data_IF_921120207120
#
_entry.id   IF_921120207120
#
_cell.length_a   1.000
_cell.length_b   1.000
_cell.length_c   1.000
_cell.angle_alpha   90.00
_cell.angle_beta   90.00
_cell.angle_gamma   90.00
#
_symmetry.space_group_name_H-M   'P 1'
#
loop_
_entity.id
_entity.type
_entity.pdbx_description
1 polymer ?
#
# COMPACT_ATOMS: atom_id res chain seq x y z
N UNK A 1 -6.49 -4.62 -12.73
CA UNK A 1 -6.49 -4.47 -11.49
C UNK A 1 -6.62 -3.16 -11.32
N UNK A 2 -7.29 -2.65 -9.70
CA UNK A 2 -7.16 -1.34 -9.66
C UNK A 2 -6.66 -1.12 -8.47
N UNK A 3 -6.44 -0.09 -8.01
CA UNK A 3 -5.80 -0.16 -6.46
C UNK A 3 -6.70 -0.03 -5.21
N UNK A 4 -8.35 -0.17 -5.46
CA UNK A 4 -9.28 -0.24 -4.97
C UNK A 4 -9.16 -2.12 -4.34
N UNK A 5 -8.68 -2.93 -5.37
CA UNK A 5 -8.66 -3.97 -5.14
C UNK A 5 -7.83 -4.96 -4.23
N UNK A 6 -6.91 -4.13 -4.07
CA UNK A 6 -5.72 -4.41 -3.42
C UNK A 6 -5.58 -3.56 -1.72
N UNK A 7 -6.18 -2.58 -2.14
CA UNK A 7 -5.84 -1.50 -0.92
C UNK A 7 -6.69 -1.67 0.46
N UNK A 8 -5.55 -1.16 1.63
CA UNK A 8 -6.09 -1.10 2.73
C UNK A 8 -7.14 -0.24 3.18
N UNK A 9 -8.57 -0.91 3.71
CA UNK A 9 -9.10 0.48 4.13
C UNK A 9 -8.74 0.71 5.21
N UNK A 10 -8.80 0.03 6.39
CA UNK A 10 -8.63 -0.03 7.74
C UNK A 10 -7.38 1.28 7.81
N UNK A 11 -7.31 2.55 7.76
CA UNK A 11 -6.16 3.31 8.05
C UNK A 11 -5.90 3.88 9.17
N UNK A 12 -4.56 3.83 9.91
CA UNK A 12 -4.42 4.70 11.03
C UNK A 12 -4.21 5.62 10.83
N UNK A 13 -4.71 6.71 11.47
CA UNK A 13 -4.41 8.05 11.37
C UNK A 13 -3.64 8.82 12.45
N UNK A 14 -3.07 10.29 12.29
CA UNK A 14 -3.34 10.84 13.30
C UNK A 14 -3.41 11.95 12.89
N UNK A 15 -3.93 13.11 14.08
CA UNK A 15 -4.11 14.30 13.52
C UNK A 15 -2.93 15.39 14.09
N UNK A 16 -2.67 16.14 13.42
CA UNK A 16 -1.82 17.44 13.47
C UNK A 16 -1.70 17.88 14.77
N UNK A 17 -2.49 17.79 15.83
CA UNK A 17 -2.17 18.73 17.29
C UNK A 17 -1.85 17.37 18.14
N UNK A 18 -1.68 16.26 17.36
CA UNK A 18 -1.17 14.81 18.47
C UNK A 18 0.56 15.39 18.71
N UNK A 19 0.52 14.73 19.88
CA UNK A 19 2.32 14.66 20.14
C UNK A 19 3.03 13.25 19.06
N UNK A 20 4.05 13.90 19.14
CA UNK A 20 5.16 12.90 18.64
C UNK A 20 5.19 11.78 19.10
N UNK A 21 4.90 11.74 20.36
CA UNK A 21 4.87 10.19 21.63
C UNK A 21 3.74 9.60 21.04
N UNK A 22 3.03 10.28 21.11
CA UNK A 22 1.45 9.53 20.41
C UNK A 22 1.53 9.03 19.06
N UNK A 23 1.70 10.00 17.95
CA UNK A 23 2.26 9.07 16.63
C UNK A 23 3.27 8.03 17.14
N UNK A 24 4.33 7.97 17.65
CA UNK A 24 5.39 6.71 17.84
C UNK A 24 4.50 5.55 18.53
N UNK A 25 3.81 6.13 19.26
CA UNK A 25 2.80 4.42 20.34
C UNK A 25 2.08 4.13 19.33
N UNK A 26 1.69 4.71 18.45
CA UNK A 26 0.54 4.09 17.29
C UNK A 26 1.85 2.94 16.43
N UNK A 27 2.42 3.84 15.63
CA UNK A 27 3.35 3.16 15.15
C UNK A 27 3.73 1.93 15.25
N UNK A 28 4.50 1.69 16.72
CA UNK A 28 4.74 0.46 17.28
C UNK A 28 4.03 -0.34 17.71
N UNK A 29 2.63 0.05 17.94
CA UNK A 29 1.67 -1.18 18.51
C UNK A 29 1.11 -1.70 17.10
N UNK A 30 1.16 -0.67 16.06
CA UNK A 30 0.52 -1.32 14.80
C UNK A 30 1.14 -2.06 14.09
N UNK A 31 2.66 -2.29 14.46
CA UNK A 31 3.96 -2.51 13.38
C UNK A 31 3.88 -1.83 12.39
N UNK A 32 3.85 -0.25 12.01
CA UNK A 32 3.36 0.20 10.95
C UNK A 32 4.57 1.48 10.81
N UNK A 33 5.24 1.82 9.27
CA UNK A 33 6.34 2.52 9.46
C UNK A 33 5.67 4.51 9.10
N UNK A 34 4.52 4.46 9.66
CA UNK A 34 4.08 5.93 8.86
C UNK A 34 2.72 6.17 8.99
N UNK A 35 1.77 7.40 9.50
CA UNK A 35 0.87 7.38 9.66
C UNK A 35 0.29 8.28 8.92
N UNK A 36 -0.82 8.93 8.11
CA UNK A 36 -0.99 9.69 7.53
C UNK A 36 -1.75 10.69 8.65
N UNK A 37 -1.46 12.19 8.37
CA UNK A 37 -1.90 13.39 9.48
C UNK A 37 -2.91 14.02 8.12
N UNK A 38 -4.30 13.88 9.50
CA UNK A 38 -5.04 14.74 9.20
C UNK A 38 -5.75 15.85 10.33
N UNK A 39 -6.59 17.24 9.68
CA UNK A 39 -6.94 17.95 10.11
C UNK A 39 -7.90 17.79 11.00
N UNK A 40 -8.65 18.84 11.39
CA UNK A 40 -9.93 18.49 12.20
C UNK A 40 -10.80 18.24 11.65
N UNK A 41 -11.14 18.48 9.87
CA UNK A 41 -11.77 18.52 9.01
C UNK A 41 -11.66 16.90 8.22
N UNK A 42 -10.98 16.24 8.70
CA UNK A 42 -10.66 14.55 8.26
C UNK A 42 -9.74 14.65 6.95
N UNK A 43 -9.27 16.05 6.15
CA UNK A 43 -8.86 16.27 5.21
C UNK A 43 -7.11 15.51 5.55
N UNK A 44 -6.78 14.70 4.50
CA UNK A 44 -4.74 14.84 4.55
C UNK A 44 -3.94 16.11 4.56
N UNK A 45 -3.37 15.96 5.46
CA UNK A 45 -2.63 17.31 5.19
C UNK A 45 -0.84 17.32 5.64
N UNK A 46 -0.62 15.58 5.59
CA UNK A 46 0.72 15.37 5.64
C UNK A 46 1.07 13.78 6.15
N UNK A 47 2.41 13.41 6.03
CA UNK A 47 2.73 12.18 6.75
C UNK A 47 3.76 12.28 7.69
N UNK A 48 3.45 11.53 8.71
CA UNK A 48 4.31 11.53 9.92
C UNK A 48 5.51 9.78 9.40
N UNK A 49 6.63 9.43 9.64
CA UNK A 49 6.81 8.18 9.33
C UNK A 49 8.07 8.11 10.60
N UNK A 50 8.51 6.81 10.81
CA UNK A 50 9.34 6.59 11.95
C UNK A 50 10.80 7.61 12.01
N UNK A 51 10.90 7.45 10.30
CA UNK A 51 11.97 8.58 10.25
C UNK A 51 11.39 9.76 10.96
N UNK A 52 10.81 10.37 10.70
CA UNK A 52 10.31 11.79 11.27
C UNK A 52 10.34 12.00 12.50
N UNK A 53 9.89 10.80 13.63
CA UNK A 53 10.19 10.52 14.61
C UNK A 53 11.67 10.68 15.05
N UNK A 54 12.26 10.24 14.35
CA UNK A 54 14.02 9.46 14.52
C UNK A 54 14.25 10.99 14.19
N UNK A 55 14.44 11.75 13.39
CA UNK A 55 15.28 12.26 12.53
C UNK A 55 14.85 14.25 12.57
N UNK A 56 13.69 14.72 13.33
CA UNK A 56 13.39 15.83 13.17
C UNK A 56 12.81 16.05 14.85
N UNK A 57 13.09 17.79 14.87
CA UNK A 57 12.98 18.29 16.11
C UNK A 57 11.49 18.74 16.41
N UNK A 58 11.08 18.72 17.51
CA UNK A 58 9.60 19.20 17.43
C UNK A 58 9.00 18.11 18.65
N UNK A 59 8.12 18.33 18.85
CA UNK A 59 6.82 17.58 20.15
C UNK A 59 5.11 17.39 19.44
N UNK A 60 5.13 17.77 18.64
CA UNK A 60 3.94 17.84 18.12
C UNK A 60 3.72 17.14 16.29
N UNK A 61 2.95 15.99 15.93
CA UNK A 61 2.83 15.91 14.52
C UNK A 61 3.27 17.36 13.74
N UNK A 62 2.39 18.19 13.79
CA UNK A 62 2.35 19.42 13.18
C UNK A 62 3.91 19.64 12.76
N UNK A 63 4.61 19.84 13.76
CA UNK A 63 5.97 19.90 13.64
C UNK A 63 7.05 19.35 12.63
N UNK A 64 6.48 17.78 12.99
CA UNK A 64 7.56 16.74 12.28
C UNK A 64 6.96 16.44 10.93
N UNK A 65 5.58 16.19 10.57
CA UNK A 65 5.30 15.84 9.30
C UNK A 65 6.16 16.43 8.53
N UNK A 66 5.65 15.19 7.53
CA UNK A 66 6.30 15.87 5.96
C UNK A 66 4.62 16.22 5.14
N UNK A 67 4.87 17.72 4.86
CA UNK A 67 3.71 18.64 3.62
C UNK A 67 4.27 18.25 2.34
N UNK A 68 3.07 17.49 1.72
CA UNK A 68 3.36 17.23 0.24
C UNK A 68 3.02 15.54 0.79
N UNK A 69 1.46 15.28 0.25
CA UNK A 69 0.93 13.98 -0.07
C UNK A 69 1.10 13.52 -1.32
N UNK A 70 1.98 12.21 -1.86
CA UNK A 70 1.61 11.50 -2.95
C UNK A 70 0.19 10.77 -3.02
N UNK A 71 -0.51 11.23 -3.37
CA UNK A 71 -1.82 10.18 -3.64
C UNK A 71 -2.39 9.72 -4.89
N UNK A 72 -3.11 8.80 -4.88
CA UNK A 72 -4.06 7.98 -6.29
C UNK A 72 -5.19 8.06 -5.71
N UNK A 73 -6.10 7.63 -6.92
CA UNK A 73 -7.56 7.28 -6.36
C UNK A 73 -7.79 5.69 -6.58
N UNK A 74 -8.70 5.39 -6.22
CA UNK A 74 -9.30 4.06 -6.04
C UNK A 74 -9.26 3.40 -6.98
N UNK A 75 -9.87 4.08 -8.30
CA UNK A 75 -9.45 3.18 -9.50
C UNK A 75 -8.33 3.68 -10.65
N UNK A 76 -7.02 4.43 -9.64
CA UNK A 76 -5.89 4.40 -10.58
C UNK A 76 -5.25 2.48 -10.76
N UNK A 77 -4.91 2.28 -11.83
CA UNK A 77 -3.81 1.14 -12.04
C UNK A 77 -3.12 0.70 -11.38
N UNK A 78 -3.05 -0.81 -10.43
CA UNK A 78 -2.01 -1.18 -9.88
C UNK A 78 -0.90 -0.60 -10.47
N UNK A 79 -0.20 -1.14 -11.79
CA UNK A 79 0.78 -0.86 -12.16
C UNK A 79 1.34 0.97 -12.55
N UNK A 80 0.41 1.66 -12.45
CA UNK A 80 0.66 2.98 -12.13
C UNK A 80 1.12 3.03 -10.96
N UNK A 81 0.44 2.50 -9.77
CA UNK A 81 0.57 3.49 -8.51
C UNK A 81 2.01 2.74 -8.37
N UNK A 82 2.58 1.31 -8.66
CA UNK A 82 3.64 0.46 -8.72
C UNK A 82 4.62 1.13 -9.38
N UNK A 83 4.58 1.91 -10.59
CA UNK A 83 5.65 2.98 -10.89
C UNK A 83 6.11 4.25 -10.10
N UNK A 84 4.77 4.83 -9.50
CA UNK A 84 4.96 5.65 -9.09
C UNK A 84 5.91 5.24 -7.35
N UNK A 85 5.46 4.36 -6.54
CA UNK A 85 6.53 4.07 -5.80
C UNK A 85 7.65 3.99 -6.03
N UNK A 86 7.93 2.99 -7.31
CA UNK A 86 9.20 3.03 -7.32
C UNK A 86 10.25 4.17 -8.12
N UNK A 87 9.16 4.72 -8.90
CA UNK A 87 10.09 6.50 -9.57
C UNK A 87 9.98 7.62 -8.05
N UNK A 88 9.33 7.66 -7.30
CA UNK A 88 9.47 8.77 -6.73
C UNK A 88 10.00 8.03 -5.13
N UNK A 89 10.40 6.62 -5.12
CA UNK A 89 11.24 5.81 -4.18
C UNK A 89 10.29 6.07 -2.29
N UNK A 90 9.64 5.92 -2.53
CA UNK A 90 8.31 6.04 -1.47
C UNK A 90 7.37 4.24 -1.16
N UNK A 91 7.20 4.11 -0.09
CA UNK A 91 6.83 2.68 0.08
C UNK A 91 5.48 2.69 0.28
N UNK A 92 5.05 3.73 0.12
CA UNK A 92 3.57 3.59 0.32
C UNK A 92 2.71 4.72 -0.54
N UNK A 93 1.18 4.87 -0.79
CA UNK A 93 0.52 6.00 -1.63
C UNK A 93 -0.99 6.05 -1.14
N UNK A 94 -1.38 7.41 -0.53
CA UNK A 94 -2.58 7.60 0.34
C UNK A 94 -3.34 7.30 -1.29
N UNK A 95 -4.88 6.85 -0.66
CA UNK A 95 -5.85 6.42 -1.79
C UNK A 95 -6.93 7.72 -1.30
N UNK A 96 -6.77 8.47 -2.06
CA UNK A 96 -7.76 9.35 -1.69
C UNK A 96 -9.26 9.28 -2.62
N UNK A 97 -10.43 9.83 -2.40
CA UNK A 97 -11.79 9.89 -3.01
C UNK A 97 -12.25 11.64 -2.67
N UNK A 98 -12.22 12.48 -3.57
CA UNK A 98 -12.95 13.80 -3.48
C UNK A 98 -12.01 14.13 -2.12
N UNK A 99 -10.81 13.88 -2.04
CA UNK A 99 -10.00 14.82 -1.24
C UNK A 99 -10.17 14.01 0.39
N UNK A 100 -10.86 13.06 0.71
CA UNK A 100 -11.09 11.82 1.69
C UNK A 100 -10.11 10.97 1.51
N UNK A 101 -9.24 10.43 2.95
CA UNK A 101 -8.36 9.14 2.80
C UNK A 101 -9.63 8.36 2.95
N UNK A 102 -9.40 7.12 1.95
CA UNK A 102 -9.89 6.23 1.79
C UNK A 102 -9.40 4.52 1.83
N UNK A 103 -8.00 4.40 1.83
CA UNK A 103 -6.92 3.72 1.75
C UNK A 103 -5.83 3.91 1.45
N UNK A 104 -4.82 3.20 1.80
CA UNK A 104 -3.52 3.33 1.76
C UNK A 104 -3.12 1.55 0.67
N UNK A 105 -1.87 2.08 -0.26
CA UNK A 105 -1.86 0.87 -0.99
C UNK A 105 -0.29 0.91 -0.98
N UNK A 106 0.54 -0.04 -0.65
CA UNK A 106 2.25 -0.14 -0.09
C UNK A 106 2.62 -1.31 -1.23
N UNK A 107 4.22 -1.37 -1.01
CA UNK A 107 5.16 -1.86 -2.21
C UNK A 107 4.42 -3.72 -1.50
N UNK A 108 4.27 -3.86 -0.31
CA UNK A 108 3.96 -5.06 0.31
C UNK A 108 2.35 -5.73 -0.22
N UNK A 109 1.55 -4.59 -0.68
CA UNK A 109 0.49 -4.79 -0.95
C UNK A 109 0.71 -5.53 -2.64
N UNK A 110 1.35 -4.70 -3.43
CA UNK A 110 1.64 -4.91 -4.65
C UNK A 110 2.54 -6.45 -4.63
N UNK A 111 3.52 -6.71 -3.82
CA UNK A 111 4.32 -7.84 -3.77
C UNK A 111 3.66 -9.31 -3.32
N UNK A 112 2.32 -9.12 -2.49
CA UNK A 112 1.43 -9.58 -2.51
C UNK A 112 0.13 -10.28 -3.25
N UNK A 113 -0.10 -9.01 -3.92
CA UNK A 113 -1.06 -9.73 -5.05
C UNK A 113 -0.02 -10.40 -6.14
N UNK A 114 0.78 -9.97 -6.31
CA UNK A 114 2.11 -10.94 -7.82
C UNK A 114 2.04 -12.25 -6.92
N UNK A 115 2.61 -12.64 -5.84
CA UNK A 115 2.43 -13.85 -5.19
C UNK A 115 1.49 -14.65 -4.80
N UNK A 116 -0.33 -14.18 -5.01
CA UNK A 116 -1.53 -14.41 -5.21
C UNK A 116 -1.87 -14.32 -6.27
N UNK A 117 -1.21 -14.37 -7.14
CA UNK A 117 -1.50 -14.60 -8.78
C UNK A 117 -1.21 -15.89 -9.82
N UNK A 118 -2.33 -16.62 -9.61
CA UNK A 118 -1.81 -18.39 -10.38
C UNK A 118 -2.46 -18.23 -11.82
N UNK A 119 -1.82 -18.87 -12.89
CA UNK A 119 -1.99 -18.98 -14.38
C UNK A 119 -2.20 -20.33 -14.61
N UNK A 120 -3.47 -20.58 -15.37
CA UNK A 120 -3.46 -21.60 -15.62
C UNK A 120 -2.76 -21.70 -17.28
N UNK A 121 -1.71 -23.24 -17.17
CA UNK A 121 -1.18 -23.22 -18.18
C UNK A 121 -2.01 -24.13 -19.14
N UNK A 122 -2.84 -24.32 -19.29
CA UNK A 122 -3.81 -24.54 -20.47
C UNK A 122 -5.12 -23.69 -20.70
N UNK A 123 -5.85 -22.82 -19.99
CA UNK A 123 -6.58 -21.80 -20.86
C UNK A 123 -6.23 -20.57 -20.31
N UNK A 124 -5.50 -20.15 -19.65
CA UNK A 124 -4.64 -18.76 -19.32
C UNK A 124 -5.25 -18.62 -17.93
N UNK A 125 -6.35 -18.82 -18.06
CA UNK A 125 -6.84 -18.17 -16.75
C UNK A 125 -6.34 -18.00 -15.31
N UNK A 126 -6.44 -16.45 -14.58
CA UNK A 126 -5.84 -16.29 -14.06
C UNK A 126 -6.45 -15.86 -12.66
N UNK A 127 -6.80 -16.59 -11.26
CA UNK A 127 -6.92 -16.92 -10.54
C UNK A 127 -5.98 -16.35 -9.22
N UNK A 128 -6.68 -15.12 -8.35
CA UNK A 128 -6.26 -14.95 -7.26
C UNK A 128 -6.89 -15.67 -5.72
N UNK A 129 -5.49 -16.51 -5.46
CA UNK A 129 -5.93 -17.18 -4.19
C UNK A 129 -4.47 -16.78 -2.90
N UNK A 130 -4.71 -17.49 -2.29
CA UNK A 130 -3.80 -17.61 -0.69
C UNK A 130 -3.32 -18.54 -1.66
N UNK A 131 -3.64 -19.61 -1.36
CA UNK A 131 -2.86 -20.99 -2.15
C UNK A 131 -3.39 -21.37 -3.42
N UNK A 132 -2.41 -22.43 -4.10
CA UNK A 132 -2.51 -22.87 -5.17
C UNK A 132 -4.00 -23.41 -5.17
N UNK A 133 -4.94 -23.46 -6.07
CA UNK A 133 -6.53 -23.80 -6.16
C UNK A 133 -5.71 -25.29 -6.90
N UNK A 134 -6.39 -26.18 -6.34
CA UNK A 134 -6.51 -28.19 -6.71
C UNK A 134 -6.59 -28.18 -8.75
N UNK A 135 -7.54 -27.46 -8.76
CA UNK A 135 -7.50 -26.96 -10.62
C UNK A 135 -8.20 -25.71 -11.04
N UNK A 136 -8.33 -25.30 -12.33
CA UNK A 136 -8.55 -24.81 -12.99
C UNK A 136 -9.75 -24.46 -13.15
N UNK A 137 -10.62 -23.39 -12.20
CA UNK A 137 -11.84 -23.02 -11.90
C UNK A 137 -12.45 -22.71 -13.42
N UNK A 138 -12.21 -22.52 -14.74
CA UNK A 138 -12.83 -22.56 -15.99
C UNK A 138 -12.89 -23.58 -16.48
N UNK A 139 -11.34 -24.28 -16.75
CA UNK A 139 -11.33 -25.42 -17.75
C UNK A 139 -10.93 -26.80 -16.69
N UNK A 140 -11.19 -26.69 -15.58
CA UNK A 140 -10.56 -28.02 -14.84
C UNK A 140 -9.52 -28.89 -14.66
N UNK A 141 -8.77 -28.06 -15.45
CA UNK A 141 -7.05 -28.81 -15.17
C UNK A 141 -6.70 -28.72 -14.42
N UNK A 142 -6.05 -29.63 -14.36
CA UNK A 142 -4.95 -29.59 -12.94
C UNK A 142 -3.55 -29.29 -13.12
N UNK A 143 -2.89 -28.71 -12.20
CA UNK A 143 -1.70 -28.31 -12.14
C UNK A 143 -1.90 -26.21 -12.89
N UNK A 144 -2.22 -25.80 -12.01
CA UNK A 144 -2.32 -24.36 -12.31
C UNK A 144 -1.14 -23.77 -11.43
N UNK A 145 0.10 -22.77 -12.81
CA UNK A 145 1.20 -22.63 -12.23
C UNK A 145 0.96 -21.37 -11.78
N UNK A 146 2.06 -20.82 -11.17
CA UNK A 146 2.44 -19.73 -10.75
C UNK A 146 3.43 -19.11 -11.66
N UNK A 147 3.51 -18.79 -13.09
CA UNK A 147 4.36 -18.20 -14.22
C UNK A 147 5.23 -17.04 -13.07
N UNK A 148 6.30 -17.63 -12.03
CA UNK A 148 7.01 -16.45 -12.02
C UNK A 148 7.91 -16.73 -13.98
N UNK A 149 7.80 -15.52 -14.56
CA UNK A 149 9.42 -15.31 -15.37
C UNK A 149 10.14 -15.98 -14.99
N UNK A 150 11.35 -17.07 -16.01
CA UNK A 150 12.22 -17.43 -15.85
C UNK A 150 12.93 -16.20 -15.29
N UNK A 151 13.21 -15.88 -14.08
CA UNK A 151 14.42 -14.87 -14.20
C UNK A 151 15.97 -14.55 -14.83
N UNK A 152 15.90 -13.91 -15.77
CA UNK A 152 17.18 -14.55 -16.64
C UNK A 152 18.26 -13.77 -15.36
N UNK A 153 19.06 -14.92 -15.08
CA UNK A 153 20.24 -14.41 -14.37
C UNK A 153 20.92 -12.73 -14.23
N UNK A 154 21.38 -12.26 -13.76
CA UNK A 154 21.33 -10.64 -13.99
C UNK A 154 22.35 -10.86 -15.33
N UNK A 155 21.71 -9.70 -15.89
CA UNK A 155 22.84 -8.92 -17.20
C UNK A 155 23.64 -7.88 -16.42
#
# INVERSE_FOLDING_TARGET
>A
MKVKDVMTTSVITVTEDQSKQQAARLLSQHRISGLPVVNNGQAVVGVVTEFDIIAREGNTVREIMTRGIISVTADTDLEEAGRILVNQRIKRLLVLEQGKLVGIVSRADLVKEIALRWVCNVCGEVVHNERLPESCPRCGAEGVVAMVEPMAPGS
#
